data_IF_110581340783
#
_entry.id   IF_110581340783
#
_cell.length_a   1.000
_cell.length_b   1.000
_cell.length_c   1.000
_cell.angle_alpha   90.00
_cell.angle_beta   90.00
_cell.angle_gamma   90.00
#
_symmetry.space_group_name_H-M   'P 1'
#
loop_
_entity.id
_entity.type
_entity.pdbx_description
1 polymer ?
#
# COMPACT_ATOMS: atom_id res chain seq x y z
N UNK A 1 31.49 4.44 -0.13
CA UNK A 1 30.33 4.85 0.41
C UNK A 1 29.39 4.09 -0.66
N UNK A 2 28.73 3.23 0.07
CA UNK A 2 27.78 3.05 -0.50
C UNK A 2 26.36 3.89 -1.29
N UNK A 3 26.43 4.13 -2.18
CA UNK A 3 24.93 5.20 -3.18
C UNK A 3 23.90 4.48 -2.72
N UNK A 4 23.31 4.87 -2.01
CA UNK A 4 21.68 4.33 -2.31
C UNK A 4 20.98 5.19 -3.54
N UNK A 5 20.43 4.43 -4.20
CA UNK A 5 19.79 4.88 -5.40
C UNK A 5 17.94 4.58 -5.36
N UNK A 6 17.64 5.81 -5.43
CA UNK A 6 15.94 5.62 -5.21
C UNK A 6 15.29 6.23 -6.44
N UNK A 7 13.95 5.21 -6.55
CA UNK A 7 13.29 5.72 -7.95
C UNK A 7 11.83 6.08 -7.04
N UNK A 8 11.30 6.78 -8.29
CA UNK A 8 10.00 7.32 -7.66
C UNK A 8 8.96 7.11 -8.23
N UNK A 9 8.01 6.46 -8.10
CA UNK A 9 6.81 6.01 -8.85
C UNK A 9 5.51 6.85 -8.29
N UNK A 10 4.33 7.10 -9.42
CA UNK A 10 2.97 8.21 -9.18
C UNK A 10 1.71 6.96 -9.22
N UNK A 11 0.73 7.23 -8.35
CA UNK A 11 -0.41 6.57 -8.38
C UNK A 11 -1.59 7.73 -7.77
N UNK A 12 -2.27 8.32 -8.58
CA UNK A 12 -3.60 9.02 -8.28
C UNK A 12 -4.68 7.99 -7.32
N UNK A 13 -5.09 8.57 -6.49
CA UNK A 13 -6.39 8.11 -5.73
C UNK A 13 -7.48 8.74 -5.42
N UNK A 14 -8.77 8.02 -5.11
CA UNK A 14 -9.56 9.17 -4.37
C UNK A 14 -10.14 8.31 -3.07
N UNK A 15 -9.96 9.46 -2.13
CA UNK A 15 -10.22 9.02 -0.32
C UNK A 15 -11.35 9.91 -0.11
N UNK A 16 -12.01 9.17 0.45
CA UNK A 16 -12.87 9.60 1.90
C UNK A 16 -12.07 10.53 2.44
N UNK A 17 -12.84 11.65 2.99
CA UNK A 17 -12.17 12.81 3.93
C UNK A 17 -11.48 12.02 5.21
N UNK A 18 -12.24 10.84 5.70
CA UNK A 18 -11.85 10.07 7.13
C UNK A 18 -10.66 8.85 6.55
N UNK A 19 -10.64 8.71 5.71
CA UNK A 19 -9.44 7.84 4.94
C UNK A 19 -8.36 8.62 4.93
N UNK A 20 -8.09 9.97 4.16
CA UNK A 20 -7.33 10.54 4.55
C UNK A 20 -6.48 11.45 6.02
N UNK A 21 -7.93 11.54 6.79
CA UNK A 21 -7.62 11.35 8.15
C UNK A 21 -7.01 10.33 8.44
N UNK A 22 -6.99 9.14 8.43
CA UNK A 22 -6.57 8.27 8.98
C UNK A 22 -4.98 8.10 8.35
N UNK A 23 -4.73 8.20 6.92
CA UNK A 23 -3.69 8.65 6.53
C UNK A 23 -2.38 10.00 7.23
N UNK A 24 -3.30 10.98 7.88
CA UNK A 24 -2.16 11.73 8.70
C UNK A 24 -2.32 11.22 10.28
N UNK A 25 -2.95 10.62 10.72
CA UNK A 25 -3.01 10.36 12.07
C UNK A 25 -2.14 9.16 11.82
N UNK A 26 -1.75 8.62 10.95
CA UNK A 26 -0.39 7.17 10.71
C UNK A 26 0.66 7.41 10.44
N UNK A 27 1.21 8.64 10.09
CA UNK A 27 2.54 9.08 9.67
C UNK A 27 3.22 8.35 10.37
N UNK A 28 4.38 7.76 9.73
CA UNK A 28 5.58 6.59 10.32
C UNK A 28 5.36 5.78 10.64
N UNK A 29 4.29 5.44 10.34
CA UNK A 29 2.93 3.55 10.05
C UNK A 29 3.29 3.42 9.11
N UNK A 30 2.92 1.56 9.14
CA UNK A 30 2.72 0.74 7.99
C UNK A 30 1.80 1.10 7.24
N UNK A 31 1.07 1.23 6.36
CA UNK A 31 0.15 0.81 5.52
C UNK A 31 0.36 -0.82 4.32
N UNK A 32 -0.53 -1.10 3.85
CA UNK A 32 -0.35 -2.33 3.33
C UNK A 32 -1.69 -2.25 2.23
N UNK A 33 -1.21 -2.68 0.89
CA UNK A 33 -2.37 -2.67 0.11
C UNK A 33 -2.38 -4.13 -0.69
N UNK A 34 -3.57 -4.52 -0.54
CA UNK A 34 -4.25 -5.95 -0.69
C UNK A 34 -4.66 -6.59 -2.00
N UNK A 35 -3.88 -5.70 -2.90
CA UNK A 35 -4.28 -5.92 -4.49
C UNK A 35 -2.59 -5.87 -4.86
N UNK A 36 -2.68 -5.77 -6.54
CA UNK A 36 -2.02 -5.54 -7.34
C UNK A 36 -1.74 -4.00 -6.91
N UNK A 37 -0.82 -3.27 -7.17
CA UNK A 37 -0.58 -1.26 -7.18
C UNK A 37 -0.03 -1.37 -8.40
N UNK A 38 -0.66 -0.52 -9.54
CA UNK A 38 -0.24 -0.01 -10.78
C UNK A 38 -0.27 1.41 -10.39
N UNK A 39 1.49 1.82 -10.95
CA UNK A 39 1.90 3.38 -10.68
C UNK A 39 2.28 3.37 -12.09
N UNK A 40 2.66 4.93 -12.28
CA UNK A 40 3.63 5.36 -12.98
C UNK A 40 4.94 5.92 -13.12
N UNK A 41 5.76 6.04 -13.73
CA UNK A 41 7.22 6.77 -13.50
C UNK A 41 6.31 8.54 -14.21
N UNK A 42 5.73 8.83 -14.65
CA UNK A 42 5.36 10.12 -15.15
C UNK A 42 3.99 11.20 -13.97
N UNK A 43 4.80 11.82 -13.57
CA UNK A 43 4.48 12.54 -12.46
C UNK A 43 3.12 13.11 -12.99
N UNK A 44 3.39 13.61 -13.99
CA UNK A 44 2.39 14.34 -14.50
C UNK A 44 1.14 13.87 -14.98
N UNK A 45 1.16 12.56 -15.38
CA UNK A 45 0.40 11.95 -15.86
C UNK A 45 -0.57 11.33 -14.81
N UNK A 46 0.04 11.11 -13.50
CA UNK A 46 -1.02 10.30 -12.12
C UNK A 46 -1.87 12.17 -11.83
N UNK A 47 -0.84 13.04 -11.92
CA UNK A 47 -1.53 14.56 -10.90
C UNK A 47 -2.62 14.63 -12.18
N UNK A 48 -2.63 14.43 -13.56
CA UNK A 48 -3.66 14.73 -14.51
C UNK A 48 -4.93 13.91 -13.77
N UNK A 49 -4.63 12.81 -13.77
CA UNK A 49 -5.25 11.67 -13.67
C UNK A 49 -6.05 11.98 -12.33
N UNK A 50 -5.40 12.22 -11.42
CA UNK A 50 -6.00 12.81 -9.97
C UNK A 50 -6.80 13.94 -10.22
N UNK A 51 -6.78 14.64 -11.31
CA UNK A 51 -7.55 15.97 -11.31
C UNK A 51 -8.75 15.66 -12.30
N UNK A 52 -8.80 14.97 -12.81
CA UNK A 52 -9.54 14.63 -13.68
C UNK A 52 -11.14 14.25 -13.20
N UNK A 53 -11.41 13.15 -11.90
CA UNK A 53 -12.65 12.91 -11.43
C UNK A 53 -13.40 14.16 -11.06
N UNK A 54 -13.28 15.21 -11.13
CA UNK A 54 -14.20 16.72 -10.75
C UNK A 54 -15.86 16.04 -10.68
N UNK A 55 -16.66 15.41 -10.28
CA UNK A 55 -18.06 15.58 -10.19
C UNK A 55 -18.18 15.47 -8.46
N UNK A 56 -18.80 16.59 -8.03
CA UNK A 56 -19.04 16.73 -6.87
C UNK A 56 -20.64 15.58 -6.47
N UNK A 57 -20.60 14.65 -5.35
CA UNK A 57 -19.88 14.81 -4.18
C UNK A 57 -18.97 14.12 -4.32
N UNK A 58 -17.76 14.26 -4.82
CA UNK A 58 -16.40 13.16 -5.04
C UNK A 58 -15.17 13.24 -3.96
N UNK A 59 -14.84 11.96 -3.35
CA UNK A 59 -13.32 12.28 -2.70
C UNK A 59 -12.26 13.30 -2.67
N UNK A 60 -11.51 12.86 -1.97
CA UNK A 60 -10.51 14.47 -2.05
C UNK A 60 -9.33 13.13 -2.87
N UNK A 61 -8.90 14.03 -3.53
CA UNK A 61 -7.64 13.90 -4.90
C UNK A 61 -6.92 13.51 -4.13
N UNK A 62 -5.89 12.49 -4.43
CA UNK A 62 -4.80 11.87 -3.75
C UNK A 62 -3.83 11.75 -4.80
N UNK A 63 -2.58 12.26 -4.67
CA UNK A 63 -0.94 11.40 -5.71
C UNK A 63 -0.36 10.75 -4.73
N UNK A 64 -0.59 9.15 -4.31
CA UNK A 64 1.00 8.88 -3.35
C UNK A 64 2.04 8.89 -4.18
N UNK A 65 2.97 9.20 -3.72
CA UNK A 65 4.32 9.21 -4.63
C UNK A 65 5.75 7.95 -3.36
N UNK A 66 5.34 6.62 -4.47
CA UNK A 66 6.47 5.81 -3.69
C UNK A 66 7.51 5.76 -4.43
N UNK A 67 8.28 6.12 -3.02
CA UNK A 67 10.13 5.98 -2.89
C UNK A 67 10.28 4.69 -2.69
N UNK A 68 11.13 4.13 -3.72
CA UNK A 68 11.39 2.70 -3.54
C UNK A 68 13.14 2.92 -4.14
N UNK A 69 13.69 2.19 -2.70
CA UNK A 69 15.18 2.43 -2.59
C UNK A 69 15.59 0.94 -3.49
N UNK A 70 16.54 1.45 -3.99
CA UNK A 70 16.76 -0.42 -5.40
C UNK A 70 17.81 -0.72 -5.24
N UNK A 71 18.98 -0.14 -3.87
CA UNK A 71 20.03 -0.71 -3.91
C UNK A 71 19.23 -2.07 -2.23
N UNK A 72 18.23 -1.91 -1.89
CA UNK A 72 17.77 -2.82 -1.26
C UNK A 72 16.77 -4.25 -1.58
N UNK A 73 16.89 -4.96 -0.93
CA UNK A 73 15.75 -6.35 -0.73
C UNK A 73 14.37 -5.59 -1.21
N UNK A 74 13.24 -5.24 -1.58
CA UNK A 74 11.86 -5.21 -1.65
C UNK A 74 10.47 -6.36 -1.43
N UNK A 75 9.68 -6.02 -1.66
CA UNK A 75 8.12 -6.53 -1.85
C UNK A 75 8.80 -6.53 -3.77
N UNK A 76 8.00 -7.29 -5.04
CA UNK A 76 8.39 -7.20 -6.21
C UNK A 76 7.48 -6.10 -6.72
N UNK A 77 8.09 -5.51 -7.52
CA UNK A 77 7.77 -4.72 -8.98
C UNK A 77 8.34 -4.49 -9.98
N UNK A 78 7.50 -4.55 -10.93
CA UNK A 78 8.06 -4.35 -12.20
C UNK A 78 7.52 -3.78 -12.91
N UNK A 79 8.66 -2.68 -13.96
CA UNK A 79 8.45 -2.11 -15.21
C UNK A 79 7.47 -3.10 -16.50
N UNK A 80 6.23 -2.50 -16.40
CA UNK A 80 5.57 -3.55 -17.42
C UNK A 80 5.17 -2.49 -18.54
N UNK A 81 5.34 -1.48 -18.81
CA UNK A 81 4.95 -0.52 -20.12
C UNK A 81 5.18 -1.21 -21.29
N UNK A 82 6.14 -2.43 -21.69
CA UNK A 82 5.54 -2.99 -22.93
C UNK A 82 4.53 -4.18 -22.85
N UNK A 83 4.13 -4.15 -21.77
CA UNK A 83 2.86 -5.44 -21.86
C UNK A 83 1.19 -4.86 -21.26
N UNK A 84 1.56 -3.62 -21.01
CA UNK A 84 0.67 -2.30 -20.98
C UNK A 84 -0.47 -2.15 -22.02
N UNK A 85 -2.03 -2.27 -22.08
CA UNK A 85 -2.56 -1.51 -22.75
C UNK A 85 -2.61 -0.10 -23.15
N UNK A 86 -1.84 0.75 -21.73
CA UNK A 86 -1.73 2.40 -21.76
C UNK A 86 -0.10 2.28 -21.99
N UNK A 87 0.34 1.84 -23.02
CA UNK A 87 1.85 1.75 -23.10
C UNK A 87 2.74 3.77 -23.19
N UNK A 88 1.80 4.74 -22.84
CA UNK A 88 2.22 5.52 -22.92
C UNK A 88 2.47 6.11 -21.26
N UNK A 89 2.17 5.71 -20.41
CA UNK A 89 1.83 5.78 -18.93
C UNK A 89 2.88 5.01 -17.81
N UNK A 90 4.18 4.68 -19.16
CA UNK A 90 5.29 3.77 -18.11
C UNK A 90 5.08 3.22 -16.75
N UNK A 91 4.20 1.98 -16.95
CA UNK A 91 3.34 1.63 -16.15
C UNK A 91 4.48 0.82 -15.39
N UNK A 92 4.54 0.96 -13.63
CA UNK A 92 4.96 -0.23 -12.96
C UNK A 92 4.41 -0.51 -11.89
N UNK A 93 4.04 -2.17 -12.11
CA UNK A 93 3.12 -2.58 -11.03
C UNK A 93 3.97 -3.62 -9.93
N UNK A 94 3.17 -3.39 -8.84
CA UNK A 94 3.62 -3.69 -8.03
C UNK A 94 2.69 -4.86 -7.86
N UNK A 95 3.63 -6.20 -6.90
CA UNK A 95 3.16 -7.40 -6.07
C UNK A 95 1.96 -7.33 -5.32
N UNK A 96 0.99 -8.24 -4.88
CA UNK A 96 -0.13 -7.92 -3.72
C UNK A 96 0.69 -8.15 -2.50
N UNK A 97 0.07 -7.15 -1.26
CA UNK A 97 1.06 -7.24 0.11
C UNK A 97 1.91 -6.59 -0.23
N UNK A 98 1.77 -5.80 -0.85
CA UNK A 98 2.95 -4.58 -0.96
C UNK A 98 2.66 -3.83 0.55
N UNK A 99 3.50 -3.38 1.04
CA UNK A 99 3.50 -2.92 2.75
C UNK A 99 4.96 -1.62 2.06
N UNK A 100 4.26 -0.58 2.96
CA UNK A 100 4.83 0.90 2.65
C UNK A 100 4.73 1.84 4.08
N UNK A 101 5.88 2.34 4.63
CA UNK A 101 5.49 3.57 5.31
C UNK A 101 5.08 4.84 5.01
N UNK A 102 3.93 5.63 5.55
CA UNK A 102 3.36 6.87 5.19
C UNK A 102 4.60 7.69 5.90
N UNK A 103 5.51 8.53 4.92
CA UNK A 103 6.37 9.33 5.22
C UNK A 103 6.00 10.79 5.78
N UNK A 104 5.00 11.22 4.87
CA UNK A 104 4.15 12.57 5.27
C UNK A 104 2.95 12.61 3.70
N UNK A 105 2.30 13.27 4.85
CA UNK A 105 0.74 14.03 3.87
C UNK A 105 0.52 15.00 4.07
N UNK A 106 0.12 16.20 2.91
CA UNK A 106 0.26 17.05 2.51
C UNK A 106 -0.76 17.65 1.45
N UNK A 107 -0.68 18.92 1.73
CA UNK A 107 -1.36 19.41 0.21
C UNK A 107 -0.84 20.58 -0.27
N UNK A 108 0.11 20.36 -1.39
CA UNK A 108 1.07 21.31 -1.68
C UNK A 108 -0.05 22.44 -2.01
N UNK A 109 0.30 24.09 -2.07
CA UNK A 109 0.02 25.28 -2.13
C UNK A 109 -0.66 25.12 -3.66
N UNK A 110 -1.85 25.36 -4.07
CA UNK A 110 -2.48 25.93 -5.45
C UNK A 110 -2.16 24.58 -6.39
N UNK A 111 -2.43 23.32 -5.75
CA UNK A 111 -2.41 21.79 -6.83
C UNK A 111 -3.26 21.59 -6.13
N UNK A 112 -4.24 21.74 -5.64
CA UNK A 112 -5.69 20.75 -4.89
C UNK A 112 -5.71 19.16 -4.75
N UNK A 113 -4.62 19.01 -4.90
CA UNK A 113 -4.03 17.50 -4.70
C UNK A 113 -3.57 17.50 -3.53
N UNK A 114 -3.87 16.09 -2.34
CA UNK A 114 -2.93 16.16 -1.37
C UNK A 114 -1.68 14.70 -2.12
N UNK A 115 -0.44 15.07 -1.76
CA UNK A 115 0.57 14.14 -1.45
C UNK A 115 0.31 13.78 -0.73
N UNK A 116 0.61 12.01 -0.72
CA UNK A 116 1.40 11.42 0.76
C UNK A 116 2.64 10.79 0.03
N UNK A 117 3.86 10.82 0.56
CA UNK A 117 4.88 10.39 -0.03
C UNK A 117 4.70 8.73 1.08
N UNK A 118 5.34 8.05 0.58
CA UNK A 118 5.42 5.99 0.95
C UNK A 118 6.50 6.25 0.74
N UNK A 119 7.20 5.70 1.55
CA UNK A 119 8.34 4.42 1.52
C UNK A 119 8.35 2.90 1.18
N UNK A 120 8.34 2.11 0.10
CA UNK A 120 8.33 1.23 -0.07
C UNK A 120 9.26 -0.01 1.19
N UNK A 121 8.96 -0.50 2.01
CA UNK A 121 9.56 -1.28 2.82
C UNK A 121 10.55 -2.06 2.21
N UNK A 122 11.92 -2.69 2.63
CA UNK A 122 12.40 -3.51 2.39
C UNK A 122 11.75 -4.90 3.26
N UNK A 123 12.61 -6.17 2.82
CA UNK A 123 12.57 -7.38 4.10
C UNK A 123 12.99 -7.05 5.30
N UNK A 124 14.04 -6.49 5.29
CA UNK A 124 14.82 -5.74 6.70
C UNK A 124 13.78 -5.11 8.07
N UNK A 125 12.94 -4.06 7.14
CA UNK A 125 12.23 -3.53 7.90
C UNK A 125 11.96 -3.59 9.45
N UNK A 126 12.24 -3.23 10.59
CA UNK A 126 12.40 -3.38 11.45
C UNK A 126 11.01 -3.23 12.35
N UNK A 127 9.96 -2.58 11.63
CA UNK A 127 8.44 -2.14 12.22
C UNK A 127 7.55 -3.51 11.73
N UNK A 128 8.28 -3.95 10.43
CA UNK A 128 7.38 -5.42 9.70
C UNK A 128 7.44 -6.56 10.25
N UNK A 129 9.19 -6.54 10.73
CA UNK A 129 9.33 -8.18 11.30
C UNK A 129 8.80 -7.75 12.87
N UNK A 130 8.66 -6.98 13.86
CA UNK A 130 7.68 -6.71 14.88
C UNK A 130 6.75 -6.93 14.82
N UNK A 131 5.62 -6.62 13.85
CA UNK A 131 4.58 -6.74 13.45
C UNK A 131 4.27 -7.96 13.33
N UNK A 132 5.31 -8.59 12.62
CA UNK A 132 5.13 -10.09 11.94
C UNK A 132 5.61 -11.06 12.79
N UNK A 133 6.16 -11.31 14.00
CA UNK A 133 6.20 -11.69 15.14
C UNK A 133 5.04 -11.58 15.87
N UNK A 134 5.01 -10.85 16.10
CA UNK A 134 3.91 -10.46 17.00
C UNK A 134 2.04 -11.07 16.64
N UNK A 135 2.14 -10.55 15.32
CA UNK A 135 0.98 -11.43 14.72
C UNK A 135 1.26 -12.98 15.19
N UNK A 136 2.18 -13.82 14.82
CA UNK A 136 2.53 -15.39 15.29
C UNK A 136 2.27 -15.55 16.55
N UNK A 137 3.14 -14.85 17.43
CA UNK A 137 2.73 -15.12 18.96
C UNK A 137 0.84 -14.81 18.96
N UNK A 138 0.34 -14.33 18.32
CA UNK A 138 -0.98 -14.07 19.19
C UNK A 138 -2.03 -15.01 18.34
N UNK A 139 -1.62 -15.29 17.23
CA UNK A 139 -2.32 -16.29 16.34
C UNK A 139 -1.51 -18.03 16.76
N UNK A 140 -0.66 -18.24 17.82
CA UNK A 140 -0.02 -19.24 17.80
C UNK A 140 -1.11 -20.34 17.98
N UNK A 141 -1.52 -21.74 16.94
CA UNK A 141 -2.19 -22.54 17.41
C UNK A 141 -1.83 -23.75 17.02
N UNK A 142 -2.26 -25.08 16.94
CA UNK A 142 -1.89 -26.36 16.96
C UNK A 142 -2.10 -26.63 15.29
N UNK A 143 -3.04 -25.66 14.85
CA UNK A 143 -3.03 -25.99 12.83
C UNK A 143 -2.89 -24.57 12.29
N UNK A 144 -2.56 -24.69 11.26
CA UNK A 144 -2.36 -23.78 10.23
C UNK A 144 -4.15 -23.01 9.79
N UNK A 145 -4.98 -24.20 10.21
CA UNK A 145 -6.32 -23.26 9.50
C UNK A 145 -6.65 -22.51 10.68
N UNK A 146 -6.84 -22.90 12.26
CA UNK A 146 -6.57 -22.28 13.61
C UNK A 146 -5.93 -20.64 13.40
N UNK A 147 -4.53 -20.84 13.12
CA UNK A 147 -3.58 -19.91 12.95
C UNK A 147 -4.32 -19.14 12.18
N UNK A 148 -4.76 -19.16 11.01
CA UNK A 148 -5.28 -17.94 9.65
C UNK A 148 -6.86 -17.81 10.32
N UNK A 149 -7.70 -18.52 11.19
CA UNK A 149 -8.61 -17.94 11.56
C UNK A 149 -9.05 -17.24 12.61
N UNK A 150 -7.53 -17.53 13.31
CA UNK A 150 -7.75 -15.92 14.59
C UNK A 150 -6.99 -15.38 14.32
N UNK A 151 -6.26 -15.35 13.26
CA UNK A 151 -5.69 -14.01 12.32
C UNK A 151 -7.14 -12.80 11.73
N UNK A 152 -7.67 -13.74 11.12
CA UNK A 152 -8.77 -13.48 10.39
C UNK A 152 -9.84 -12.45 11.23
N UNK A 153 -10.24 -13.22 12.57
CA UNK A 153 -11.18 -12.91 13.72
C UNK A 153 -10.63 -11.55 13.96
N UNK A 154 -8.75 -11.16 14.59
CA UNK A 154 -8.37 -10.28 14.86
C UNK A 154 -8.53 -8.98 13.75
N UNK A 155 -8.41 -9.65 12.72
CA UNK A 155 -8.53 -8.54 11.48
C UNK A 155 -9.96 -8.12 11.65
N UNK A 156 -10.60 -8.55 12.12
CA UNK A 156 -12.50 -8.20 12.57
C UNK A 156 -13.62 -9.22 10.97
N UNK A 157 -12.54 -9.70 10.58
CA UNK A 157 -13.00 -10.92 9.16
C UNK A 157 -13.78 -12.04 9.96
N UNK A 158 -14.89 -11.93 10.88
CA UNK A 158 -15.63 -12.64 11.62
C UNK A 158 -16.06 -13.94 10.32
N UNK A 159 -16.77 -13.25 9.54
CA UNK A 159 -17.74 -14.46 8.65
C UNK A 159 -16.43 -15.24 8.09
N UNK A 160 -15.05 -14.57 8.32
CA UNK A 160 -14.23 -15.46 7.09
C UNK A 160 -13.53 -16.51 7.84
N UNK A 161 -13.41 -16.07 9.36
CA UNK A 161 -12.99 -16.71 10.24
C UNK A 161 -13.88 -17.95 11.13
N UNK A 162 -14.89 -17.67 10.99
CA UNK A 162 -15.58 -18.64 11.53
C UNK A 162 -15.95 -19.90 10.21
N UNK A 163 -15.87 -19.76 9.02
CA UNK A 163 -15.55 -20.75 7.95
C UNK A 163 -14.61 -21.60 7.99
N UNK A 164 -13.07 -21.23 8.95
CA UNK A 164 -11.98 -21.72 8.72
C UNK A 164 -12.24 -22.44 10.44
N UNK A 165 -12.73 -21.68 11.58
CA UNK A 165 -13.13 -22.56 12.48
C UNK A 165 -14.35 -23.93 11.95
N UNK A 166 -15.20 -23.63 11.05
CA UNK A 166 -15.80 -24.96 10.78
C UNK A 166 -15.57 -26.05 10.54
N UNK A 167 -14.01 -25.80 9.60
CA UNK A 167 -13.34 -26.71 9.25
C UNK A 167 -12.71 -27.96 9.97
N UNK A 168 -12.07 -27.28 10.88
CA UNK A 168 -11.47 -28.07 12.57
C UNK A 168 -12.42 -28.86 13.14
N UNK A 169 -13.60 -28.77 13.37
CA UNK A 169 -14.67 -29.30 13.88
C UNK A 169 -15.44 -30.44 12.83
N UNK A 170 -15.34 -30.74 11.58
CA UNK A 170 -15.29 -32.00 10.91
C UNK A 170 -14.39 -32.95 10.52
#
# INVERSE_FOLDING_TARGET
MDHEYFLTVYREQHLKADELHELKDNISRLISMNTFISTTYEKDVASMLARGASLSPIPESILFEIQINTSIDTKPYANIKELSVMKHEDEVLFSIGTISRIESVGKPTGSGIWSVKLLLTSEGDEQLKVLSERIREETDASSDLNKLGQLLRQMGEYAKAERYFRRLIR
#
